data_IF_024948630194
#
_entry.id   IF_024948630194
#
_cell.length_a   1.000
_cell.length_b   1.000
_cell.length_c   1.000
_cell.angle_alpha   90.00
_cell.angle_beta   90.00
_cell.angle_gamma   90.00
#
_symmetry.space_group_name_H-M   'P 1'
#
loop_
_entity.id
_entity.type
_entity.pdbx_description
1 polymer ?
#
# COMPACT_ATOMS: atom_id res chain seq x y z
N UNK A 1 -3.53 8.08 -2.11
CA UNK A 1 -5.03 8.88 -2.22
C UNK A 1 -6.40 8.35 -2.30
N UNK A 2 -6.52 7.25 -2.94
CA UNK A 2 -7.51 6.81 -2.69
C UNK A 2 -7.84 5.67 -1.69
N UNK A 3 -6.94 5.37 -0.84
CA UNK A 3 -6.96 4.87 0.35
C UNK A 3 -7.14 5.81 1.43
N UNK A 4 -6.67 6.65 1.46
CA UNK A 4 -7.08 7.90 2.29
C UNK A 4 -8.58 8.43 2.35
N UNK A 5 -9.00 8.14 1.03
CA UNK A 5 -11.09 8.83 1.16
C UNK A 5 -11.49 7.44 1.50
N UNK A 6 -11.46 6.36 1.04
CA UNK A 6 -12.11 5.07 1.59
C UNK A 6 -12.21 4.96 3.09
N UNK A 7 -10.81 5.39 3.65
CA UNK A 7 -10.97 5.49 5.00
C UNK A 7 -11.51 6.29 5.77
N UNK A 8 -11.39 7.91 5.21
CA UNK A 8 -13.00 8.78 5.52
C UNK A 8 -14.40 8.27 5.55
N UNK A 9 -14.86 7.27 4.48
CA UNK A 9 -15.98 6.44 4.68
C UNK A 9 -16.35 5.63 5.65
N UNK A 10 -14.88 5.04 5.90
CA UNK A 10 -14.72 4.12 7.01
C UNK A 10 -14.81 4.68 8.83
N UNK A 11 -14.51 6.09 8.79
CA UNK A 11 -14.23 6.61 9.93
C UNK A 11 -13.47 6.76 10.42
N UNK A 12 -12.21 6.36 9.85
CA UNK A 12 -11.05 6.82 9.97
C UNK A 12 -10.56 8.33 9.93
N UNK A 13 -10.04 8.58 11.09
CA UNK A 13 -9.56 9.94 11.00
C UNK A 13 -8.39 9.74 12.10
N UNK A 14 -8.47 11.45 12.39
CA UNK A 14 -6.77 12.15 12.96
C UNK A 14 -5.79 11.09 12.89
N UNK A 15 -5.05 10.33 13.83
CA UNK A 15 -3.86 9.99 13.76
C UNK A 15 -4.05 8.43 12.82
N UNK A 16 -4.81 7.76 12.79
CA UNK A 16 -5.34 6.68 12.29
C UNK A 16 -5.22 6.72 10.74
N UNK A 17 -5.71 7.74 10.25
CA UNK A 17 -6.00 8.63 8.86
C UNK A 17 -4.24 8.89 8.50
N UNK A 18 -3.49 9.59 9.29
CA UNK A 18 -2.14 9.75 8.56
C UNK A 18 -1.10 8.74 9.16
N UNK A 19 -1.49 7.80 9.91
CA UNK A 19 -1.16 6.76 9.83
C UNK A 19 -1.19 5.83 8.50
N UNK A 20 -2.41 5.11 7.95
CA UNK A 20 -2.71 4.73 7.05
C UNK A 20 -2.31 5.32 5.91
N UNK A 21 -2.04 6.79 5.96
CA UNK A 21 -1.50 7.07 4.24
C UNK A 21 0.07 7.40 4.24
N UNK A 22 0.52 7.28 5.55
CA UNK A 22 1.75 6.31 5.89
C UNK A 22 1.87 4.92 5.19
N UNK A 23 1.20 4.20 5.66
CA UNK A 23 1.52 2.89 5.11
C UNK A 23 1.26 2.73 3.52
N UNK A 24 -0.23 3.48 3.49
CA UNK A 24 -0.27 2.93 1.60
C UNK A 24 0.84 3.97 1.15
N UNK A 25 1.59 4.60 1.52
CA UNK A 25 2.92 5.74 0.95
C UNK A 25 4.23 4.65 0.69
N UNK A 26 4.40 3.40 1.94
CA UNK A 26 5.10 2.49 2.27
C UNK A 26 5.00 0.99 1.78
N UNK A 27 3.99 0.99 1.67
CA UNK A 27 3.45 -0.68 1.46
C UNK A 27 4.13 -1.60 0.76
N UNK A 28 4.98 -0.97 -0.66
CA UNK A 28 5.65 -1.70 -1.47
C UNK A 28 7.77 -1.45 -1.21
N UNK A 29 7.77 -1.07 -0.24
CA UNK A 29 8.65 -0.29 0.51
C UNK A 29 9.99 -1.19 0.34
N UNK A 30 10.09 -2.81 0.39
CA UNK A 30 10.78 -3.89 -0.10
C UNK A 30 10.46 -4.35 -1.61
N UNK A 31 10.05 -3.69 -2.74
CA UNK A 31 9.60 -4.17 -3.50
C UNK A 31 10.68 -4.34 -4.76
N UNK A 32 11.53 -3.08 -4.41
CA UNK A 32 12.90 -2.70 -4.84
C UNK A 32 14.14 -3.54 -4.60
N UNK A 33 14.12 -4.12 -3.56
CA UNK A 33 15.15 -5.02 -2.88
C UNK A 33 14.81 -6.23 -3.48
N UNK A 34 13.29 -6.20 -3.20
CA UNK A 34 12.98 -8.17 -3.51
C UNK A 34 13.43 -8.47 -4.78
N UNK A 35 13.17 -7.58 -5.80
CA UNK A 35 13.53 -7.50 -7.28
C UNK A 35 15.40 -7.76 -7.13
N UNK A 36 16.01 -6.36 -6.90
CA UNK A 36 16.66 -6.48 -6.64
C UNK A 36 17.91 -8.22 -6.90
N UNK A 37 17.18 -8.69 -5.36
CA UNK A 37 18.06 -9.98 -4.71
C UNK A 37 17.28 -11.02 -5.68
N UNK A 38 16.78 -10.98 -6.20
CA UNK A 38 16.04 -12.28 -7.47
C UNK A 38 17.05 -11.88 -8.49
N UNK A 39 16.86 -11.05 -9.01
CA UNK A 39 17.91 -10.69 -10.16
C UNK A 39 19.57 -11.18 -10.21
N UNK A 40 20.08 -11.55 -8.98
CA UNK A 40 21.45 -11.50 -8.73
C UNK A 40 21.36 -12.88 -7.95
N UNK A 41 20.32 -13.61 -7.80
CA UNK A 41 19.90 -15.10 -7.40
C UNK A 41 20.26 -16.11 -8.41
N UNK A 42 19.62 -15.34 -9.83
CA UNK A 42 19.94 -16.23 -11.08
C UNK A 42 18.57 -17.10 -11.36
N UNK A 43 17.49 -16.57 -10.51
CA UNK A 43 16.21 -17.48 -10.66
C UNK A 43 15.31 -17.10 -11.96
N UNK A 44 15.32 -17.62 -12.75
CA UNK A 44 14.74 -17.00 -14.27
C UNK A 44 13.81 -17.50 -14.51
N UNK A 45 12.86 -18.09 -13.60
CA UNK A 45 11.44 -18.39 -14.21
C UNK A 45 10.62 -17.95 -12.89
N UNK A 46 10.13 -16.12 -13.46
CA UNK A 46 9.03 -15.55 -13.24
C UNK A 46 7.70 -15.92 -13.02
N UNK A 47 7.48 -17.66 -13.39
CA UNK A 47 6.42 -18.42 -13.11
C UNK A 47 6.06 -18.98 -11.86
N UNK A 48 7.02 -18.25 -10.95
CA UNK A 48 6.68 -18.64 -8.92
C UNK A 48 6.05 -18.05 -8.47
N UNK A 49 4.54 -17.04 -8.62
CA UNK A 49 3.88 -16.25 -7.70
C UNK A 49 3.71 -16.55 -6.54
N UNK A 50 4.80 -17.90 -5.79
CA UNK A 50 4.48 -17.64 -4.63
C UNK A 50 5.24 -17.06 -3.40
N UNK A 51 5.87 -15.84 -4.50
CA UNK A 51 6.71 -14.95 -3.75
C UNK A 51 6.57 -13.78 -3.06
N UNK A 52 4.58 -13.01 -3.69
CA UNK A 52 4.94 -12.25 -3.04
C UNK A 52 4.64 -11.74 -1.48
N UNK A 53 4.36 -12.92 -1.15
CA UNK A 53 4.86 -12.61 0.66
C UNK A 53 6.06 -12.27 0.81
N UNK A 54 7.17 -12.63 0.10
CA UNK A 54 8.65 -12.54 0.58
C UNK A 54 8.43 -10.74 0.62
N UNK A 55 8.43 -9.56 -0.15
CA UNK A 55 8.33 -8.29 0.04
C UNK A 55 7.36 -7.72 1.04
N UNK A 56 6.37 -8.19 1.32
CA UNK A 56 5.71 -8.26 2.42
C UNK A 56 5.77 -8.05 3.88
N UNK A 57 6.34 -9.48 4.00
CA UNK A 57 7.74 -9.61 5.29
C UNK A 57 8.45 -8.71 5.22
N UNK A 58 9.57 -8.72 4.57
CA UNK A 58 10.48 -7.43 4.21
C UNK A 58 10.24 -6.30 4.81
N UNK A 59 8.95 -5.93 3.86
CA UNK A 59 8.67 -4.63 4.10
C UNK A 59 8.49 -4.36 5.43
N UNK A 60 7.41 -5.33 6.48
CA UNK A 60 6.85 -4.77 7.60
C UNK A 60 8.23 -5.07 8.24
N UNK A 61 9.27 -5.75 8.00
CA UNK A 61 10.35 -5.85 9.16
C UNK A 61 11.20 -4.23 8.47
N UNK A 62 11.31 -3.69 7.70
CA UNK A 62 11.77 -2.50 7.26
C UNK A 62 11.02 -1.30 8.17
N UNK A 63 10.30 -1.32 8.48
CA UNK A 63 8.88 -0.03 9.02
C UNK A 63 8.94 -0.47 10.55
N UNK A 64 10.04 -1.73 11.38
CA UNK A 64 10.01 -1.77 12.93
C UNK A 64 10.89 -0.56 13.10
N UNK A 65 9.84 0.31 14.23
CA UNK A 65 10.29 1.36 14.83
C UNK A 65 10.06 2.53 14.12
N UNK A 66 9.21 2.68 13.15
CA UNK A 66 8.63 3.73 12.28
C UNK A 66 7.70 4.65 13.17
N UNK A 67 8.02 5.58 13.36
CA UNK A 67 6.91 6.17 14.12
C UNK A 67 5.49 6.66 13.76
N UNK A 68 5.03 5.12 14.10
CA UNK A 68 3.39 5.29 13.71
C UNK A 68 2.97 5.88 14.81
N UNK A 69 1.76 6.59 14.75
CA UNK A 69 1.00 7.12 16.61
C UNK A 69 0.27 5.81 16.74
N UNK A 70 -0.04 5.06 16.01
CA UNK A 70 -0.89 3.67 16.12
C UNK A 70 -0.14 2.41 16.54
N UNK A 71 -0.39 1.87 17.41
CA UNK A 71 -0.12 0.00 17.52
C UNK A 71 -0.18 -0.71 16.22
N UNK A 72 -1.43 -0.21 15.04
CA UNK A 72 -1.82 -1.24 14.14
C UNK A 72 -0.45 -2.08 13.58
N UNK A 73 -0.50 -3.87 13.56
CA UNK A 73 0.97 -4.23 13.24
C UNK A 73 0.19 -5.22 11.93
N UNK A 74 1.56 -5.57 11.65
CA UNK A 74 1.22 -6.33 10.26
C UNK A 74 0.34 -5.99 9.07
N UNK A 75 0.38 -4.52 9.12
CA UNK A 75 -0.12 -3.83 7.71
C UNK A 75 0.29 -4.09 6.48
N UNK A 76 1.71 -4.10 6.55
CA UNK A 76 2.48 -4.33 5.37
C UNK A 76 2.87 -6.11 5.01
N UNK A 77 2.71 -6.74 6.30
CA UNK A 77 2.71 -7.78 5.90
C UNK A 77 1.44 -8.91 5.04
N UNK A 78 0.23 -7.97 5.45
CA UNK A 78 -0.93 -8.52 5.05
C UNK A 78 -1.63 -7.69 3.83
N UNK A 79 -0.90 -6.70 3.00
CA UNK A 79 -1.38 -5.97 2.12
C UNK A 79 -1.67 -6.41 1.06
N UNK A 80 -1.37 -8.03 0.48
CA UNK A 80 -1.60 -8.73 -0.41
C UNK A 80 -2.72 -10.04 0.00
N UNK A 81 -3.02 -10.09 1.18
CA UNK A 81 -3.92 -11.26 1.42
C UNK A 81 -5.43 -10.95 0.79
N UNK A 82 -6.13 -11.90 0.40
CA UNK A 82 -7.50 -11.78 -0.35
C UNK A 82 -8.27 -12.27 1.00
N UNK A 83 -9.43 -11.73 0.74
CA UNK A 83 -10.70 -11.34 2.11
C UNK A 83 -10.87 -13.28 2.15
N UNK A 84 -11.13 -13.89 0.96
CA UNK A 84 -11.12 -15.86 1.36
C UNK A 84 -10.64 -16.28 1.72
N UNK A 85 -8.83 -15.71 1.75
CA UNK A 85 -8.07 -16.43 2.32
C UNK A 85 -7.17 -16.81 1.41
N UNK A 86 -6.93 -16.98 0.37
CA UNK A 86 -6.12 -17.61 -1.00
C UNK A 86 -5.03 -16.54 -1.15
N UNK A 87 -5.28 -15.38 -0.04
CA UNK A 87 -3.49 -14.27 -0.06
C UNK A 87 -2.16 -15.27 0.04
N UNK A 88 -1.30 -15.04 0.48
CA UNK A 88 -0.04 -15.31 0.42
C UNK A 88 0.22 -15.87 1.91
N UNK A 89 -0.57 -15.54 2.85
CA UNK A 89 -0.29 -15.91 3.84
C UNK A 89 -1.59 -17.06 4.91
N UNK A 90 -2.77 -16.96 3.63
CA UNK A 90 -3.46 -17.77 4.19
C UNK A 90 -4.35 -17.06 5.05
N UNK A 91 -4.76 -15.60 5.61
CA UNK A 91 -5.38 -14.82 6.66
C UNK A 91 -6.72 -14.68 5.30
N UNK A 92 -7.90 -14.18 6.29
CA UNK A 92 -9.22 -14.10 5.72
C UNK A 92 -9.32 -12.30 6.19
N UNK A 93 -10.38 -12.03 6.11
CA UNK A 93 -10.24 -10.57 6.12
C UNK A 93 -10.88 -10.44 7.72
N UNK A 94 -11.13 -11.12 8.38
CA UNK A 94 -11.08 -11.01 9.66
C UNK A 94 -9.56 -10.76 11.11
N UNK A 95 -9.15 -11.61 10.01
CA UNK A 95 -7.46 -11.49 10.55
C UNK A 95 -6.50 -11.16 10.32
N UNK A 96 -6.97 -10.18 8.97
CA UNK A 96 -6.39 -8.61 8.26
C UNK A 96 -6.81 -7.54 8.78
N UNK A 97 -5.57 -6.67 8.86
CA UNK A 97 -5.88 -5.63 9.84
C UNK A 97 -6.68 -4.51 7.94
N UNK A 98 -7.65 -3.51 9.31
CA UNK A 98 -8.95 -2.85 8.24
C UNK A 98 -7.37 -2.28 6.85
N UNK A 99 -6.13 -1.53 7.63
CA UNK A 99 -5.36 -0.61 6.78
C UNK A 99 -4.64 -1.61 5.44
N UNK A 100 -4.59 -2.75 5.58
CA UNK A 100 -4.37 -3.68 5.12
C UNK A 100 -5.25 -3.90 3.93
N UNK A 101 -6.23 -3.99 4.28
CA UNK A 101 -7.66 -4.36 3.64
C UNK A 101 -7.81 -3.31 2.40
N UNK A 102 -7.98 -1.86 3.11
CA UNK A 102 -7.79 -0.52 2.62
C UNK A 102 -6.59 -0.94 1.08
N UNK A 103 -5.65 -1.06 1.87
CA UNK A 103 -4.43 -0.50 0.82
C UNK A 103 -4.65 -1.73 -0.33
N UNK A 104 -5.17 -3.10 0.02
CA UNK A 104 -5.29 -3.98 -0.75
C UNK A 104 -6.39 -3.54 -2.20
N UNK A 105 -7.22 -3.33 -1.61
CA UNK A 105 -8.38 -2.97 -3.18
C UNK A 105 -7.64 -1.80 -3.98
N UNK A 106 -6.87 -0.84 -2.95
CA UNK A 106 -6.45 0.48 -3.59
C UNK A 106 -5.31 -0.15 -4.72
N UNK A 107 -4.71 -0.93 -4.41
CA UNK A 107 -3.48 -1.46 -4.93
C UNK A 107 -3.82 -2.60 -6.02
N UNK A 108 -4.86 -3.20 -6.08
CA UNK A 108 -5.34 -3.99 -6.83
C UNK A 108 -6.23 -3.17 -8.51
N UNK A 109 -6.55 -2.29 -7.94
CA UNK A 109 -7.31 -1.20 -9.11
C UNK A 109 -6.00 0.00 -9.65
N UNK A 110 -5.24 0.03 -8.65
CA UNK A 110 -4.00 1.06 -9.51
C UNK A 110 -3.11 0.32 -10.63
N UNK A 111 -3.00 -1.13 -10.41
CA UNK A 111 -2.26 -2.22 -11.09
C UNK A 111 -3.01 -2.32 -12.37
N UNK A 112 -4.39 -2.78 -11.82
CA UNK A 112 -5.60 -2.76 -12.82
C UNK A 112 -5.82 -1.87 -13.69
N UNK A 113 -5.50 -0.49 -13.47
CA UNK A 113 -6.11 0.46 -14.26
C UNK A 113 -4.14 1.11 -14.73
N UNK A 114 -3.16 0.68 -14.61
CA UNK A 114 -1.87 0.92 -14.85
C UNK A 114 -1.58 0.87 -16.30
N UNK A 115 -0.87 2.50 -16.62
CA UNK A 115 -0.78 2.56 -17.63
C UNK A 115 -2.36 2.92 -18.51
N UNK A 116 -3.28 3.16 -17.99
CA UNK A 116 -4.37 3.54 -18.76
C UNK A 116 -4.65 4.82 -18.73
N UNK A 117 -5.43 5.86 -19.65
CA UNK A 117 -5.89 6.87 -19.39
C UNK A 117 -6.81 7.03 -18.05
N UNK A 118 -7.50 7.93 -17.91
CA UNK A 118 -8.21 8.19 -16.42
C UNK A 118 -9.35 8.43 -17.30
N UNK A 119 -10.04 7.58 -17.93
CA UNK A 119 -11.60 8.12 -18.85
C UNK A 119 -12.51 7.66 -18.62
N UNK A 120 -13.58 7.78 -19.21
CA UNK A 120 -15.50 7.34 -18.58
C UNK A 120 -15.05 5.76 -18.90
N UNK A 121 -14.91 5.24 -20.03
CA UNK A 121 -13.79 4.06 -20.65
C UNK A 121 -12.96 3.40 -19.65
N UNK A 122 -12.28 3.70 -18.89
CA UNK A 122 -11.16 2.91 -17.93
C UNK A 122 -12.49 3.29 -16.37
N UNK A 123 -13.20 3.86 -16.16
CA UNK A 123 -13.73 3.98 -14.79
C UNK A 123 -14.90 2.98 -15.09
N UNK A 124 -15.14 2.46 -15.97
CA UNK A 124 -16.76 1.54 -16.00
C UNK A 124 -16.03 0.19 -16.21
N UNK A 125 -15.03 0.04 -16.67
CA UNK A 125 -13.74 -0.98 -16.59
C UNK A 125 -12.87 -1.23 -15.10
N UNK A 126 -13.08 -0.32 -14.50
CA UNK A 126 -12.41 -0.41 -12.65
C UNK A 126 -13.87 -1.07 -11.94
N UNK A 127 -15.01 -0.27 -12.70
CA UNK A 127 -16.47 -0.86 -11.60
C UNK A 127 -16.19 -2.30 -11.54
N UNK A 128 -16.07 -2.73 -13.20
CA UNK A 128 -16.64 -3.91 -13.96
C UNK A 128 -15.46 -5.07 -12.75
N UNK A 129 -14.09 -4.58 -12.45
CA UNK A 129 -13.13 -5.45 -12.00
C UNK A 129 -13.28 -5.68 -10.26
N UNK A 130 -14.01 -4.08 -9.64
CA UNK A 130 -14.41 -4.01 -8.28
C UNK A 130 -15.74 -5.54 -8.32
N UNK A 131 -16.32 -5.60 -9.28
CA UNK A 131 -17.45 -6.17 -8.96
C UNK A 131 -17.30 -7.58 -9.20
N UNK A 132 -16.24 -7.85 -9.55
CA UNK A 132 -15.78 -9.39 -9.97
C UNK A 132 -14.55 -10.17 -8.96
N UNK A 133 -13.97 -8.87 -8.04
CA UNK A 133 -12.93 -9.37 -6.80
C UNK A 133 -13.57 -8.94 -5.80
N UNK A 134 -14.99 -8.60 -5.79
CA UNK A 134 -16.08 -8.50 -4.43
C UNK A 134 -16.37 -10.04 -3.81
N UNK A 135 -16.23 -10.07 -2.41
CA UNK A 135 -16.25 -10.90 -1.83
C UNK A 135 -15.19 -12.17 -2.00
N UNK A 136 -14.45 -11.86 -2.39
CA UNK A 136 -13.19 -12.94 -3.20
C UNK A 136 -11.86 -12.25 -2.79
N UNK A 137 -11.18 -11.22 -3.25
CA UNK A 137 -10.02 -10.78 -3.23
C UNK A 137 -10.09 -9.60 -2.06
N UNK A 138 -11.70 -8.84 -2.00
CA UNK A 138 -11.81 -7.86 -1.26
C UNK A 138 -12.87 -8.24 -0.27
N UNK A 139 -12.49 -7.66 1.05
CA UNK A 139 -14.09 -7.81 1.56
C UNK A 139 -15.28 -6.95 1.46
N UNK A 140 -16.37 -7.14 1.62
CA UNK A 140 -17.38 -6.40 1.30
C UNK A 140 -17.79 -4.98 2.05
N UNK A 141 -17.07 -4.79 2.93
CA UNK A 141 -16.78 -3.52 3.99
C UNK A 141 -16.08 -2.31 2.94
N UNK A 142 -14.82 -3.10 2.57
CA UNK A 142 -13.82 -2.35 1.61
C UNK A 142 -14.31 -1.46 0.41
N UNK A 143 -15.21 -2.93 0.07
CA UNK A 143 -16.29 -2.63 -1.41
C UNK A 143 -17.08 -1.41 -1.06
N UNK A 144 -18.05 -1.72 -0.14
CA UNK A 144 -19.08 -0.74 -0.07
C UNK A 144 -17.98 0.53 0.11
N UNK A 145 -17.34 0.78 0.78
CA UNK A 145 -16.75 2.34 0.93
C UNK A 145 -16.31 2.91 0.05
N UNK A 146 -15.00 2.36 -0.88
CA UNK A 146 -15.21 2.54 -2.17
C UNK A 146 -15.76 2.96 -3.03
N UNK A 147 -17.34 2.27 -3.30
CA UNK A 147 -18.40 3.00 -3.92
C UNK A 147 -18.80 3.59 -3.62
N UNK A 148 -19.22 4.50 -2.07
CA UNK A 148 -19.86 5.15 -1.76
C UNK A 148 -18.89 6.51 -2.53
N UNK A 149 -17.69 6.60 -2.76
CA UNK A 149 -16.71 7.82 -3.54
C UNK A 149 -16.41 7.72 -5.09
N UNK A 150 -16.58 6.07 -5.55
CA UNK A 150 -15.99 6.05 -6.57
C UNK A 150 -17.09 6.31 -7.99
N UNK A 151 -17.11 7.46 -8.02
CA UNK A 151 -17.93 8.02 -9.36
C UNK A 151 -17.22 8.25 -10.80
N UNK A 152 -17.62 8.49 -11.22
CA UNK A 152 -16.44 8.46 -12.59
C UNK A 152 -15.69 10.25 -12.65
N UNK A 153 -16.42 11.41 -11.91
CA UNK A 153 -15.90 12.28 -11.44
C UNK A 153 -15.20 12.11 -10.47
N UNK A 154 -15.18 11.74 -9.53
CA UNK A 154 -13.79 11.10 -8.52
C UNK A 154 -13.30 10.40 -9.57
N UNK A 155 -13.18 9.63 -10.28
CA UNK A 155 -12.32 8.68 -10.95
C UNK A 155 -11.11 9.29 -12.22
N UNK A 156 -11.84 10.18 -12.48
CA UNK A 156 -11.18 11.14 -13.51
C UNK A 156 -10.59 12.69 -12.97
N UNK A 157 -10.82 12.42 -11.60
CA UNK A 157 -9.99 13.53 -10.91
C UNK A 157 -8.45 12.83 -10.68
N UNK A 158 -8.62 11.72 -10.60
CA UNK A 158 -7.33 11.00 -10.37
C UNK A 158 -5.91 11.21 -11.47
N UNK A 159 -6.50 11.33 -12.72
CA UNK A 159 -5.67 11.81 -13.66
C UNK A 159 -4.78 12.95 -13.38
N UNK A 160 -5.58 13.98 -12.83
CA UNK A 160 -4.85 15.13 -12.23
C UNK A 160 -4.07 15.60 -11.04
N UNK A 161 -3.55 16.67 -10.35
CA UNK A 161 -2.64 16.63 -9.49
C UNK A 161 -3.50 16.49 -8.01
N UNK A 162 -3.68 14.98 -7.41
CA UNK A 162 -4.10 14.93 -6.18
C UNK A 162 -3.24 14.92 -5.31
N UNK A 163 -2.09 15.57 -5.60
CA UNK A 163 -1.14 15.41 -4.52
C UNK A 163 -1.69 16.61 -3.39
N UNK A 164 -1.62 17.69 -3.79
CA UNK A 164 -2.47 18.80 -2.46
C UNK A 164 -3.60 18.10 -1.84
N UNK A 165 -4.90 17.90 -2.94
CA UNK A 165 -5.80 17.21 -2.27
C UNK A 165 -5.20 16.08 -1.39
N UNK A 166 -4.72 15.31 -1.60
CA UNK A 166 -3.88 14.20 -0.28
C UNK A 166 -3.36 14.96 0.81
N UNK A 167 -2.65 15.93 0.82
CA UNK A 167 -1.90 16.48 1.51
C UNK A 167 -2.85 17.60 2.47
N UNK A 168 -3.94 18.44 1.75
CA UNK A 168 -5.17 18.83 2.61
C UNK A 168 -5.86 17.65 3.18
N UNK A 169 -6.08 16.63 3.27
CA UNK A 169 -7.30 15.41 4.00
C UNK A 169 -6.35 14.28 5.14
N UNK A 170 -5.12 14.55 4.92
CA UNK A 170 -3.84 13.96 5.79
C UNK A 170 -3.97 15.16 6.82
N UNK A 171 -4.34 14.46 8.41
CA UNK A 171 -4.14 15.46 9.41
C UNK A 171 -2.69 15.27 10.21
N UNK A 172 -2.10 16.31 9.60
CA UNK A 172 -0.81 17.10 10.69
C UNK A 172 -0.37 16.47 12.05
N UNK A 173 -0.82 15.70 12.30
CA UNK A 173 -0.21 15.43 13.58
C UNK A 173 1.27 15.49 13.86
N UNK A 174 1.79 16.66 15.03
CA UNK A 174 3.17 16.55 15.47
C UNK A 174 3.86 15.44 16.35
N UNK A 175 4.82 14.78 15.89
CA UNK A 175 5.50 13.97 17.08
C UNK A 175 6.26 14.20 17.13
N UNK A 176 7.06 14.48 18.94
CA UNK A 176 8.45 14.62 19.30
C UNK A 176 9.54 13.15 18.93
N UNK A 177 10.50 13.30 18.19
CA UNK A 177 11.29 12.11 18.09
C UNK A 177 12.83 12.13 18.71
N UNK A 178 12.85 11.10 19.45
CA UNK A 178 14.36 11.13 19.84
C UNK A 178 15.50 10.53 18.60
N UNK A 179 16.59 11.19 19.57
CA UNK A 179 18.04 10.75 18.35
C UNK A 179 17.83 9.47 18.00
N UNK A 180 17.54 8.33 18.44
CA UNK A 180 17.31 6.77 18.02
C UNK A 180 16.71 6.78 17.08
N UNK A 181 15.42 7.33 17.36
CA UNK A 181 13.95 7.36 16.44
C UNK A 181 14.29 7.66 14.89
N UNK A 182 14.73 9.43 15.23
CA UNK A 182 15.36 10.12 13.94
C UNK A 182 17.00 9.16 13.12
N UNK A 183 17.67 8.36 13.97
CA UNK A 183 18.45 7.83 13.27
C UNK A 183 17.87 6.28 12.61
N UNK A 184 16.91 5.89 13.22
CA UNK A 184 16.27 4.14 12.12
C UNK A 184 15.10 4.92 11.22
N UNK A 185 15.07 6.37 11.18
CA UNK A 185 13.68 6.81 9.94
C UNK A 185 15.02 6.89 9.12
N UNK A 186 15.89 7.72 9.20
CA UNK A 186 17.13 7.85 8.31
C UNK A 186 18.00 6.94 7.54
N UNK A 187 18.27 5.94 8.34
CA UNK A 187 18.40 4.48 7.98
C UNK A 187 17.75 3.79 7.01
N UNK A 188 16.21 3.28 7.00
CA UNK A 188 15.10 3.19 6.64
C UNK A 188 15.23 4.26 4.92
N UNK A 189 15.36 5.72 4.83
CA UNK A 189 15.23 6.23 3.59
C UNK A 189 16.37 5.47 3.13
N UNK A 190 17.63 6.11 3.84
CA UNK A 190 18.74 5.46 2.87
C UNK A 190 18.66 4.05 2.42
N UNK A 191 18.16 3.07 3.12
CA UNK A 191 18.07 1.71 2.09
C UNK A 191 17.40 1.65 0.96
N UNK A 192 16.27 2.47 1.18
CA UNK A 192 15.34 2.45 0.17
C UNK A 192 16.13 2.92 -1.17
N UNK A 193 16.83 4.46 -0.81
CA UNK A 193 17.81 4.97 -2.31
C UNK A 193 18.79 3.92 -2.44
N UNK A 194 19.48 3.18 -1.66
CA UNK A 194 20.25 2.28 -1.79
C UNK A 194 20.04 1.61 -3.31
N UNK A 195 18.55 0.56 -2.59
CA UNK A 195 18.37 -0.07 -3.63
C UNK A 195 17.96 0.48 -5.02
N UNK A 196 17.56 1.62 -4.84
CA UNK A 196 17.06 2.57 -5.89
C UNK A 196 18.14 2.48 -7.00
N UNK A 197 19.43 2.62 -6.33
CA UNK A 197 20.78 3.40 -7.71
C UNK A 197 21.76 2.27 -7.20
N UNK A 198 21.81 1.70 -8.08
CA UNK A 198 23.10 0.27 -8.64
C UNK A 198 24.35 1.35 -8.17
N UNK A 199 24.81 2.45 -8.13
CA UNK A 199 25.79 3.17 -7.59
C UNK A 199 25.77 3.52 -6.09
N UNK A 200 24.78 3.63 -5.47
CA UNK A 200 24.87 4.39 -3.71
C UNK A 200 25.31 2.52 -3.37
N UNK A 201 24.47 1.62 -3.92
CA UNK A 201 24.91 0.00 -3.16
C UNK A 201 26.19 -0.29 -2.71
N UNK A 202 27.18 0.72 -2.98
CA UNK A 202 28.44 0.11 -2.86
C UNK A 202 29.25 1.29 -1.71
N UNK A 203 28.68 2.38 -1.33
CA UNK A 203 28.94 3.75 -0.86
C UNK A 203 28.57 3.45 0.83
N UNK A 204 27.74 2.30 0.94
CA UNK A 204 27.02 2.28 2.64
C UNK A 204 27.51 1.72 3.15
N UNK A 205 28.94 1.55 3.23
CA UNK A 205 29.63 0.75 4.64
C UNK A 205 30.08 1.93 5.96
#
# INVERSE_FOLDING_TARGET
YMSVCMAEQLGICGKDLQDLAVYALLHDNALTQYIQEELHSNLTDMKDMPRIGVHCSIGEENIQGFPFHTDVKNVILYHHENADGSGPFGKKSEEVPLFSRIIHLCDLLDQACCRKAFTTETWEWAKDILQRIRGTMVDEECAEALERIFSEEYFLSLGGNFEVSLWNKVPRQKQELDFSQIKKLAGFFAQIVDYKSPFTSTHSI
#
